data_IF_184215144291
#
_entry.id   IF_184215144291
#
_cell.length_a   1.000
_cell.length_b   1.000
_cell.length_c   1.000
_cell.angle_alpha   90.00
_cell.angle_beta   90.00
_cell.angle_gamma   90.00
#
_symmetry.space_group_name_H-M   'P 1'
#
loop_
_entity.id
_entity.type
_entity.pdbx_description
1 polymer ?
#
# COMPACT_ATOMS: atom_id res chain seq x y z
N UNK A 1 -0.42 3.82 -4.04
CA UNK A 1 -0.41 2.96 -3.06
C UNK A 1 1.52 2.88 -2.63
N UNK A 2 2.23 2.47 -3.06
CA UNK A 2 3.74 2.84 -2.66
C UNK A 2 4.24 4.49 -2.39
N UNK A 3 4.20 5.39 -3.05
CA UNK A 3 4.39 6.51 -2.37
C UNK A 3 3.44 6.88 -1.34
N UNK A 4 2.13 6.69 -0.91
CA UNK A 4 1.23 6.69 0.40
C UNK A 4 1.79 5.73 0.98
N UNK A 5 2.29 4.35 1.33
CA UNK A 5 3.28 3.63 2.06
C UNK A 5 4.40 4.62 2.54
N UNK A 6 5.56 5.56 1.55
CA UNK A 6 6.56 6.13 1.88
C UNK A 6 6.41 7.31 2.20
N UNK A 7 5.04 8.03 2.19
CA UNK A 7 4.93 8.60 2.92
C UNK A 7 4.31 9.08 4.60
N UNK A 8 3.42 8.08 5.05
CA UNK A 8 2.95 7.67 6.04
C UNK A 8 4.01 6.78 6.76
N UNK A 9 5.20 6.61 6.32
CA UNK A 9 6.07 6.04 7.26
C UNK A 9 6.06 4.51 7.50
N UNK A 10 5.47 3.73 6.59
CA UNK A 10 4.96 2.54 7.18
C UNK A 10 4.73 1.67 8.19
N UNK A 11 4.09 0.75 8.80
CA UNK A 11 2.96 -0.11 7.85
C UNK A 11 1.82 0.74 7.38
N UNK A 12 1.06 0.88 6.88
CA UNK A 12 -0.04 1.49 6.76
C UNK A 12 -1.31 0.53 6.47
N UNK A 13 -2.43 0.90 7.67
CA UNK A 13 -3.55 0.00 7.72
C UNK A 13 -4.29 -0.39 6.65
N UNK A 14 -4.81 -1.60 6.29
CA UNK A 14 -5.31 -1.60 5.02
C UNK A 14 -6.55 -0.85 4.74
N UNK A 15 -7.39 -0.41 5.86
CA UNK A 15 -8.74 0.08 5.73
C UNK A 15 -8.12 2.02 5.54
N UNK A 16 -7.16 2.11 6.45
CA UNK A 16 -6.25 3.47 5.49
C UNK A 16 -5.99 3.75 4.24
N UNK A 17 -5.25 2.80 3.55
CA UNK A 17 -4.92 2.61 2.10
C UNK A 17 -6.53 2.70 1.58
N UNK A 18 -6.83 2.06 1.52
CA UNK A 18 -8.30 2.00 0.82
C UNK A 18 -9.01 3.38 0.76
N UNK A 19 -9.37 3.95 1.87
CA UNK A 19 -9.82 5.43 2.27
C UNK A 19 -8.93 6.10 0.78
N UNK A 20 -7.75 6.23 1.43
CA UNK A 20 -6.88 7.09 0.71
C UNK A 20 -6.83 7.16 -1.27
N UNK A 21 -7.13 5.58 -1.44
CA UNK A 21 -7.14 5.46 -2.91
C UNK A 21 -8.57 5.94 -3.38
N UNK A 22 -9.58 5.66 -2.43
CA UNK A 22 -11.07 6.36 -2.70
C UNK A 22 -11.23 7.63 -2.54
N UNK A 23 -10.40 8.56 -1.71
CA UNK A 23 -10.21 10.09 -1.92
C UNK A 23 -9.40 10.30 -2.96
N UNK A 24 -8.55 9.73 -3.68
CA UNK A 24 -8.09 9.42 -4.68
C UNK A 24 -8.83 9.51 -6.25
N UNK A 25 -9.78 8.42 -6.38
CA UNK A 25 -10.54 8.22 -7.34
C UNK A 25 -9.95 7.20 -7.71
N UNK A 26 -8.97 6.53 -7.33
CA UNK A 26 -7.89 5.19 -7.93
C UNK A 26 -8.80 4.01 -7.72
N UNK A 27 -9.78 3.62 -6.74
CA UNK A 27 -10.31 2.66 -6.31
C UNK A 27 -11.68 2.70 -5.96
N UNK A 28 -12.80 2.63 -6.34
CA UNK A 28 -14.14 2.99 -5.52
C UNK A 28 -14.13 2.11 -4.24
N UNK A 29 -14.67 2.75 -3.04
CA UNK A 29 -15.16 2.07 -1.84
C UNK A 29 -15.92 1.23 -1.68
N UNK A 30 -16.29 0.36 -2.64
CA UNK A 30 -16.66 -0.82 -2.70
C UNK A 30 -16.76 -2.00 -3.87
N UNK A 31 -15.27 -1.71 -4.46
CA UNK A 31 -14.58 -2.79 -5.33
C UNK A 31 -13.63 -3.46 -4.73
N UNK A 32 -14.37 -4.60 -3.67
CA UNK A 32 -13.81 -5.42 -3.36
C UNK A 32 -12.89 -6.38 -4.11
N UNK A 33 -13.19 -6.49 -5.51
CA UNK A 33 -12.71 -7.48 -6.10
C UNK A 33 -11.38 -6.73 -7.10
N UNK A 34 -11.75 -5.38 -7.75
CA UNK A 34 -10.14 -4.61 -7.70
C UNK A 34 -9.61 -4.65 -6.42
N UNK A 35 -9.92 -4.26 -5.12
CA UNK A 35 -9.12 -4.66 -4.20
C UNK A 35 -8.41 -5.47 -4.26
N UNK A 36 -8.85 -6.95 -3.95
CA UNK A 36 -8.47 -8.08 -3.99
C UNK A 36 -7.16 -8.07 -5.11
N UNK A 37 -7.53 -7.83 -6.61
CA UNK A 37 -6.46 -8.24 -7.93
C UNK A 37 -5.46 -7.46 -7.90
N UNK A 38 -5.40 -6.13 -7.50
CA UNK A 38 -4.70 -5.36 -6.84
C UNK A 38 -3.37 -5.65 -5.85
N UNK A 39 -3.96 -6.18 -4.46
CA UNK A 39 -3.52 -6.67 -3.54
C UNK A 39 -2.69 -8.18 -4.01
N UNK A 40 -2.92 -8.67 -4.65
CA UNK A 40 -2.39 -9.99 -4.98
C UNK A 40 -1.36 -10.03 -6.68
N UNK A 41 -1.62 -9.03 -7.22
CA UNK A 41 -0.67 -8.55 -8.52
C UNK A 41 0.44 -8.01 -7.64
N UNK A 42 0.62 -6.71 -6.96
CA UNK A 42 1.51 -6.50 -6.55
C UNK A 42 2.65 -6.91 -5.37
N UNK A 43 1.80 -7.98 -4.47
CA UNK A 43 2.00 -8.95 -3.58
C UNK A 43 2.97 -9.76 -4.29
N UNK A 44 2.46 -10.64 -5.65
CA UNK A 44 3.52 -11.26 -5.92
C UNK A 44 4.30 -10.90 -7.12
N UNK A 45 4.33 -9.55 -7.45
CA UNK A 45 5.37 -8.61 -8.01
C UNK A 45 6.72 -8.51 -7.35
N UNK A 46 6.26 -8.30 -5.89
CA UNK A 46 6.77 -8.12 -4.64
C UNK A 46 7.05 -6.30 -4.83
N UNK A 47 6.12 -5.85 -4.84
CA UNK A 47 6.11 -4.87 -5.12
C UNK A 47 5.61 -4.27 -3.27
N UNK A 48 4.64 -5.00 -3.02
CA UNK A 48 3.98 -4.92 -1.84
C UNK A 48 4.30 -6.49 -0.84
N UNK A 49 4.65 -6.00 0.41
CA UNK A 49 4.08 -7.01 1.42
C UNK A 49 2.46 -6.47 2.32
N UNK A 50 1.51 -7.75 1.92
CA UNK A 50 0.50 -7.31 2.79
C UNK A 50 0.59 -8.16 3.67
N UNK A 51 0.33 -7.75 5.10
CA UNK A 51 1.18 -8.58 6.41
C UNK A 51 -0.35 -8.70 7.34
N UNK A 52 -0.21 -9.78 8.14
CA UNK A 52 -1.46 -9.68 8.90
C UNK A 52 -0.59 -9.78 10.38
N UNK A 53 -1.39 -8.38 11.16
CA UNK A 53 -0.22 -7.75 12.83
C UNK A 53 -1.57 -7.90 13.77
N UNK A 54 -1.16 -8.59 14.44
CA UNK A 54 -1.91 -9.18 15.63
C UNK A 54 -2.51 -10.47 16.08
N UNK A 55 -3.11 -10.62 16.96
CA UNK A 55 -3.63 -11.72 17.21
C UNK A 55 -4.75 -12.03 17.16
N UNK A 56 -6.01 -13.05 17.04
CA UNK A 56 -7.26 -13.46 16.97
C UNK A 56 -7.86 -12.76 16.37
N UNK A 57 -9.00 -11.74 16.68
CA UNK A 57 -10.57 -11.44 16.25
C UNK A 57 -9.66 -9.70 15.98
N UNK A 58 -8.71 -9.33 16.72
CA UNK A 58 -8.19 -8.03 16.54
C UNK A 58 -7.15 -7.34 15.46
N UNK A 59 -7.03 -8.85 15.04
CA UNK A 59 -5.79 -8.88 13.45
C UNK A 59 -5.88 -7.68 12.58
N UNK A 60 -5.37 -7.17 12.05
CA UNK A 60 -5.75 -5.59 10.99
C UNK A 60 -4.39 -6.41 10.09
N UNK A 61 -4.70 -6.43 8.90
CA UNK A 61 -3.71 -6.38 7.73
C UNK A 61 -3.44 -4.93 7.27
N UNK A 62 -1.85 -5.04 6.72
CA UNK A 62 -1.14 -3.89 6.67
C UNK A 62 -0.18 -4.02 5.66
N UNK A 63 -0.30 -2.66 4.82
CA UNK A 63 0.73 -2.64 3.69
C UNK A 63 2.20 -2.30 4.29
N UNK A 64 2.99 -2.92 3.47
CA UNK A 64 4.70 -2.54 3.34
C UNK A 64 5.04 -2.15 1.85
N UNK A 65 6.28 -2.01 2.12
CA UNK A 65 7.32 -2.41 0.37
C UNK A 65 7.76 -3.19 0.79
N UNK A 66 7.53 -4.08 -0.88
CA UNK A 66 8.21 -5.35 -0.78
C UNK A 66 9.82 -5.01 -1.52
N UNK A 67 10.88 -6.04 -1.47
CA UNK A 67 11.80 -6.11 -1.46
C UNK A 67 12.09 -5.74 -3.51
N UNK A 68 11.20 -5.56 -4.17
CA UNK A 68 11.65 -4.69 -5.48
C UNK A 68 11.03 -3.55 -5.42
N UNK A 69 9.84 -3.10 -4.50
CA UNK A 69 9.75 -1.66 -4.30
C UNK A 69 11.03 -0.45 -3.58
N UNK A 70 11.80 -1.64 -3.06
CA UNK A 70 12.73 -0.94 -2.38
C UNK A 70 14.11 -0.88 -3.33
N UNK A 71 14.32 -1.35 -3.94
CA UNK A 71 15.58 -1.97 -4.88
C UNK A 71 15.18 -0.72 -6.25
N UNK A 72 13.49 -1.04 -7.24
CA UNK A 72 13.47 0.01 -8.09
C UNK A 72 13.11 1.39 -7.77
N UNK A 73 12.35 1.41 -6.91
CA UNK A 73 11.96 3.17 -6.41
C UNK A 73 12.79 3.74 -5.27
N UNK A 74 13.43 4.75 -6.19
CA UNK A 74 14.17 5.75 -5.47
C UNK A 74 13.64 6.33 -4.55
N UNK A 75 13.88 6.48 -2.96
CA UNK A 75 13.04 7.04 -2.26
C UNK A 75 13.47 8.88 -2.44
N UNK A 76 14.57 9.28 -2.38
CA UNK A 76 14.61 10.49 -3.29
C UNK A 76 13.96 11.30 -4.21
N UNK A 77 13.70 10.22 -5.27
CA UNK A 77 12.65 10.62 -6.31
C UNK A 77 11.46 10.53 -6.18
N UNK A 78 10.75 10.03 -5.18
CA UNK A 78 9.62 10.23 -4.60
C UNK A 78 9.81 11.74 -3.78
N UNK A 79 10.83 12.05 -3.02
CA UNK A 79 10.75 12.98 -2.09
C UNK A 79 10.87 14.02 -2.77
N UNK A 80 11.86 14.27 -4.21
CA UNK A 80 12.07 15.21 -5.06
C UNK A 80 10.93 15.87 -5.61
N UNK A 81 9.75 14.42 -6.18
CA UNK A 81 8.34 14.73 -7.05
C UNK A 81 7.52 15.56 -5.99
N UNK A 82 7.47 14.95 -4.42
CA UNK A 82 6.71 15.96 -3.75
C UNK A 82 6.85 17.09 -3.06
N UNK A 83 7.97 17.64 -3.39
CA UNK A 83 8.61 18.98 -3.22
C UNK A 83 8.69 19.47 -4.20
N UNK A 84 8.03 19.30 -4.81
CA UNK A 84 7.97 20.49 -6.33
C UNK A 84 5.88 20.63 -6.09
#
# INVERSE_FOLDING_TARGET
>A
MLTHIFMSGAPVKEDDMWSFLSEADLIQENDYAGRKILTHIFTKQMYLKYTKVGEGDLSKYTFEWGQRAIEEVPRMFLLKKFAE
#
